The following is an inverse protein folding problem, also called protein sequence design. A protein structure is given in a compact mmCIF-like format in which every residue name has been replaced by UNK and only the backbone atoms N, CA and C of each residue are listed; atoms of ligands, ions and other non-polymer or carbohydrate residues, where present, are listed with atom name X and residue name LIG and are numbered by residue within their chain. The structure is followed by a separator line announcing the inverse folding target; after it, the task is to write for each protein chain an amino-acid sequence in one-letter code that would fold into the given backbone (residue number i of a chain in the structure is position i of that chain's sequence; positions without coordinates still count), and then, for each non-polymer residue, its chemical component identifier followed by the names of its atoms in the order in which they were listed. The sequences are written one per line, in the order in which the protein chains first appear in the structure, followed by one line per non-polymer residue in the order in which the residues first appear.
data_IF_766988978962
#
_entry.id   IF_766988978962
#
_cell.length_a   1.000
_cell.length_b   1.000
_cell.length_c   1.000
_cell.angle_alpha   90.00
_cell.angle_beta   90.00
_cell.angle_gamma   90.00
#
_symmetry.space_group_name_H-M   'P 1'
#
loop_
_entity.id
_entity.type
_entity.pdbx_description
1 polymer ?
#
# COMPACT_ATOMS: atom_id res chain seq x y z
N UNK A 1 43.05 1.45 -29.14
CA UNK A 1 41.30 0.99 -28.82
C UNK A 1 41.20 0.51 -27.96
N UNK A 2 40.56 0.63 -26.34
CA UNK A 2 39.86 -0.19 -25.58
C UNK A 2 39.52 0.42 -24.29
N UNK A 3 38.11 1.07 -24.47
CA UNK A 3 37.36 1.66 -23.44
C UNK A 3 35.48 1.18 -24.18
N UNK A 4 35.43 0.02 -23.16
CA UNK A 4 33.81 -0.04 -22.63
C UNK A 4 33.82 -1.61 -22.14
N UNK A 5 33.97 -1.55 -21.06
CA UNK A 5 33.71 -2.63 -20.46
C UNK A 5 33.15 -2.40 -19.00
N UNK A 6 33.42 -1.83 -18.57
CA UNK A 6 33.01 -1.33 -16.92
C UNK A 6 31.64 -0.59 -16.75
N UNK A 7 30.85 -0.54 -17.70
CA UNK A 7 29.51 0.28 -17.76
C UNK A 7 28.42 -0.39 -17.14
N UNK A 8 28.52 -1.97 -18.08
CA UNK A 8 27.30 -3.10 -18.29
C UNK A 8 27.04 -3.77 -16.62
N UNK A 9 28.52 -4.18 -15.92
CA UNK A 9 28.34 -4.47 -14.74
C UNK A 9 27.97 -3.83 -13.45
N UNK A 10 28.24 -2.61 -13.10
CA UNK A 10 27.12 -1.82 -12.59
C UNK A 10 25.73 -1.89 -12.64
N UNK A 11 25.11 -1.80 -14.24
CA UNK A 11 23.80 -1.81 -13.74
C UNK A 11 23.19 -2.87 -13.77
N UNK A 12 24.11 -4.06 -14.01
CA UNK A 12 23.64 -5.37 -13.78
C UNK A 12 23.29 -5.67 -11.65
N UNK A 13 24.64 -4.72 -11.06
CA UNK A 13 24.39 -5.34 -9.75
C UNK A 13 23.12 -4.35 -9.08
N UNK A 14 23.38 -3.17 -9.99
CA UNK A 14 21.71 -2.25 -9.06
C UNK A 14 20.65 -2.76 -9.65
N UNK A 15 20.09 -3.80 -10.83
CA UNK A 15 18.93 -4.26 -10.34
C UNK A 15 18.91 -5.56 -9.75
N UNK A 16 19.69 -6.51 -9.61
CA UNK A 16 20.23 -7.68 -8.55
C UNK A 16 19.60 -6.99 -7.18
N UNK A 17 20.48 -5.87 -7.01
CA UNK A 17 20.28 -5.44 -5.50
C UNK A 17 18.31 -4.49 -5.52
N UNK A 18 17.88 -4.39 -6.42
CA UNK A 18 16.69 -3.84 -6.44
C UNK A 18 15.38 -4.88 -6.21
N UNK A 19 16.23 -6.16 -7.04
CA UNK A 19 15.13 -7.07 -6.81
C UNK A 19 15.41 -8.20 -5.50
N UNK A 20 16.69 -8.07 -4.97
CA UNK A 20 16.99 -8.95 -3.57
C UNK A 20 16.07 -7.78 -2.82
N UNK A 21 15.81 -6.77 -2.89
CA UNK A 21 15.41 -5.89 -1.65
C UNK A 21 13.59 -5.90 -1.65
N UNK A 22 13.13 -6.07 -2.51
CA UNK A 22 11.73 -6.20 -2.87
C UNK A 22 11.54 -8.07 -2.56
N UNK A 23 11.88 -8.89 -2.62
CA UNK A 23 12.28 -9.94 -1.93
C UNK A 23 12.30 -10.35 -0.15
N UNK A 24 13.83 -9.89 -0.41
CA UNK A 24 13.77 -9.83 1.26
C UNK A 24 13.38 -9.02 2.08
N UNK A 25 12.73 -9.53 3.36
CA UNK A 25 12.09 -9.63 4.23
C UNK A 25 10.74 -9.65 4.44
N UNK A 26 10.13 -10.18 3.44
CA UNK A 26 8.82 -11.31 3.37
C UNK A 26 8.74 -12.33 3.63
N UNK A 27 7.80 -13.19 4.48
CA UNK A 27 7.29 -14.09 5.72
C UNK A 27 7.19 -15.28 3.91
N UNK A 28 7.92 -16.43 4.42
CA UNK A 28 7.74 -17.25 3.31
C UNK A 28 6.89 -18.45 3.59
N UNK A 29 6.44 -18.53 4.51
CA UNK A 29 5.50 -19.27 5.14
C UNK A 29 4.27 -18.29 5.86
N UNK A 30 2.94 -18.59 5.48
CA UNK A 30 1.80 -17.94 6.81
C UNK A 30 0.99 -18.76 7.47
N UNK A 31 1.84 -18.87 8.59
CA UNK A 31 0.95 -19.19 9.90
C UNK A 31 -0.38 -18.96 9.84
N UNK A 32 -1.68 -19.99 10.12
CA UNK A 32 -3.06 -19.79 10.63
C UNK A 32 -3.38 -19.13 11.45
N UNK A 33 -4.03 -17.62 11.47
CA UNK A 33 -4.85 -17.84 13.23
C UNK A 33 -5.27 -18.85 14.53
N UNK A 34 -4.73 -18.64 15.20
CA UNK A 34 -5.52 -19.38 16.57
C UNK A 34 -6.43 -18.41 17.32
N UNK A 35 -7.52 -19.55 17.48
CA UNK A 35 -9.01 -18.69 18.96
C UNK A 35 -8.09 -19.47 20.38
N UNK A 36 -8.02 -18.96 21.22
CA UNK A 36 -7.37 -18.97 22.53
C UNK A 36 -8.65 -18.83 23.43
N UNK A 37 -9.53 -17.69 22.88
CA UNK A 37 -10.87 -17.93 24.14
C UNK A 37 -11.63 -16.93 23.35
N UNK A 38 -13.17 -16.97 23.64
CA UNK A 38 -13.88 -16.76 23.34
C UNK A 38 -14.20 -15.30 23.72
N UNK A 39 -14.44 -14.13 22.48
CA UNK A 39 -14.90 -12.99 23.18
C UNK A 39 -16.03 -12.38 23.55
N UNK A 40 -17.30 -13.92 23.37
CA UNK A 40 -19.31 -13.51 23.62
C UNK A 40 -19.14 -14.83 24.61
N UNK A 41 -20.14 -14.67 25.45
CA UNK A 41 -20.51 -16.29 26.02
C UNK A 41 -21.87 -16.75 25.12
N UNK A 42 -22.84 -15.96 24.52
CA UNK A 42 -23.71 -15.88 23.46
C UNK A 42 -23.11 -16.34 22.25
N UNK A 43 -23.33 -17.69 21.49
CA UNK A 43 -22.76 -17.96 20.09
C UNK A 43 -24.13 -16.82 19.50
N UNK A 44 -22.98 -16.54 17.87
CA UNK A 44 -24.47 -15.98 17.02
C UNK A 44 -24.88 -16.94 16.12
N UNK A 45 -25.79 -16.48 15.98
CA UNK A 45 -26.73 -17.61 14.77
C UNK A 45 -25.61 -16.80 13.61
N UNK A 46 -26.11 -18.48 12.51
CA UNK A 46 -25.62 -18.56 11.27
C UNK A 46 -26.04 -16.88 9.77
N UNK A 47 -27.38 -16.51 10.66
CA UNK A 47 -27.86 -15.54 9.47
C UNK A 47 -27.23 -14.12 10.31
N UNK A 48 -26.92 -13.75 11.43
CA UNK A 48 -26.29 -12.63 12.03
C UNK A 48 -24.60 -12.80 11.16
N UNK A 49 -24.11 -14.10 11.33
CA UNK A 49 -22.62 -14.05 11.09
C UNK A 49 -22.67 -13.93 9.48
N UNK A 50 -23.87 -14.26 8.49
CA UNK A 50 -23.87 -13.60 7.16
C UNK A 50 -24.57 -12.19 7.06
N UNK A 51 -25.19 -11.67 7.42
CA UNK A 51 -25.38 -10.76 7.69
C UNK A 51 -24.47 -9.33 7.71
N UNK A 52 -23.56 -9.47 8.90
CA UNK A 52 -21.89 -8.95 9.05
C UNK A 52 -20.96 -9.17 8.09
N UNK A 53 -21.36 -10.51 7.81
CA UNK A 53 -20.39 -10.58 6.48
C UNK A 53 -20.12 -9.71 5.14
N UNK A 54 -21.62 -9.80 5.07
CA UNK A 54 -22.06 -9.02 3.61
C UNK A 54 -22.01 -7.78 3.83
N UNK A 55 -22.48 -7.03 5.37
CA UNK A 55 -22.21 -5.54 5.16
C UNK A 55 -20.59 -4.70 5.01
N UNK A 56 -19.71 -6.03 5.66
CA UNK A 56 -18.38 -5.83 5.22
C UNK A 56 -17.68 -6.24 3.97
N UNK A 57 -18.75 -6.33 3.15
CA UNK A 57 -17.90 -6.81 1.80
C UNK A 57 -18.01 -5.87 1.07
N UNK A 58 -18.03 -4.65 1.28
CA UNK A 58 -17.91 -3.37 0.35
C UNK A 58 -17.33 -2.08 1.42
N UNK A 59 -16.50 -1.60 1.23
CA UNK A 59 -15.56 -0.48 1.82
C UNK A 59 -15.42 1.02 0.62
N UNK A 60 -15.56 2.11 1.70
CA UNK A 60 -15.48 3.36 0.64
C UNK A 60 -13.48 3.61 0.59
N UNK A 61 -12.83 4.01 -0.45
CA UNK A 61 -11.92 4.11 -0.43
C UNK A 61 -12.01 5.29 -1.21
N UNK A 62 -11.11 6.61 -0.31
CA UNK A 62 -10.73 7.83 -0.18
C UNK A 62 -12.27 8.24 0.47
N UNK A 63 -12.19 10.21 0.77
CA UNK A 63 -12.65 10.38 1.57
C UNK A 63 -13.49 11.81 0.66
N UNK A 64 -12.88 12.50 -0.42
CA UNK A 64 -13.15 13.49 -0.92
C UNK A 64 -13.96 13.27 -2.25
N UNK A 65 -13.86 14.42 -3.17
CA UNK A 65 -14.74 14.22 -4.27
C UNK A 65 -14.77 13.00 -5.02
N UNK A 66 -13.48 12.61 -5.14
CA UNK A 66 -12.99 10.73 -5.88
C UNK A 66 -13.36 9.58 -5.14
N UNK A 67 -14.58 9.80 -4.34
CA UNK A 67 -14.65 8.57 -3.25
C UNK A 67 -15.17 7.51 -3.97
N UNK A 68 -15.09 6.20 -4.02
CA UNK A 68 -15.67 5.25 -4.47
C UNK A 68 -16.29 3.64 -3.74
N UNK A 69 -17.39 3.32 -4.08
CA UNK A 69 -17.38 1.88 -3.02
C UNK A 69 -16.49 0.54 -3.94
N UNK A 70 -15.59 0.31 -2.76
CA UNK A 70 -14.52 -0.76 -3.46
C UNK A 70 -14.95 -2.08 -2.97
N UNK A 71 -15.01 -3.59 -3.76
CA UNK A 71 -15.32 -4.37 -3.14
C UNK A 71 -13.97 -5.07 -1.94
N UNK A 72 -14.42 -5.68 -0.67
CA UNK A 72 -13.27 -5.99 0.06
C UNK A 72 -12.99 -7.51 -0.56
N UNK A 73 -11.80 -7.75 -0.63
CA UNK A 73 -11.26 -8.90 -1.00
C UNK A 73 -11.04 -9.42 0.68
N UNK A 74 -10.90 -11.24 0.62
CA UNK A 74 -11.07 -12.18 1.73
C UNK A 74 -11.41 -11.35 3.30
N UNK A 75 -13.19 -11.02 3.20
CA UNK A 75 -13.69 -10.79 3.76
C UNK A 75 -13.90 -12.32 4.73
N UNK A 76 -13.64 -12.27 5.92
CA UNK A 76 -13.71 -13.41 7.37
C UNK A 76 -14.79 -14.04 7.11
N UNK A 77 -14.94 -15.21 7.28
CA UNK A 77 -15.89 -15.90 7.62
C UNK A 77 -17.30 -15.75 8.99
N UNK A 78 -15.76 -15.36 9.84
CA UNK A 78 -16.64 -14.51 11.68
C UNK A 78 -16.33 -13.32 11.59
N UNK A 79 -17.10 -12.48 11.63
CA UNK A 79 -17.09 -10.93 11.92
C UNK A 79 -16.91 -11.10 13.52
N UNK A 80 -16.81 -11.32 14.17
CA UNK A 80 -17.56 -10.79 15.82
C UNK A 80 -16.13 -11.94 16.58
N UNK A 81 -15.62 -12.46 15.92
CA UNK A 81 -13.85 -13.31 16.66
C UNK A 81 -12.62 -12.44 15.63
N UNK A 82 -12.93 -12.39 14.71
CA UNK A 82 -12.06 -11.45 13.74
C UNK A 82 -11.76 -10.25 14.24
N UNK A 83 -10.20 -10.31 14.98
CA UNK A 83 -9.37 -8.63 14.82
C UNK A 83 -9.78 -8.25 16.29
N UNK A 84 -10.94 -9.09 16.70
CA UNK A 84 -11.25 -8.40 18.18
C UNK A 84 -10.23 -8.85 19.05
N UNK A 85 -10.87 -9.66 20.38
CA UNK A 85 -10.25 -10.36 21.38
C UNK A 85 -10.40 -11.89 21.49
N UNK A 86 -9.27 -12.54 22.16
CA UNK A 86 -9.18 -13.33 22.33
C UNK A 86 -8.76 -14.30 20.95
N UNK A 87 -8.19 -13.76 20.30
CA UNK A 87 -7.54 -14.74 19.15
C UNK A 87 -5.94 -14.46 19.10
N UNK A 88 -5.06 -15.65 18.51
CA UNK A 88 -3.82 -14.67 18.97
C UNK A 88 -3.30 -14.53 17.57
N UNK A 89 -2.24 -13.92 17.27
CA UNK A 89 -1.76 -13.24 16.45
C UNK A 89 -0.48 -14.20 16.17
N UNK A 90 -0.14 -14.54 14.90
CA UNK A 90 1.27 -15.46 14.53
C UNK A 90 2.51 -14.61 14.20
N UNK A 91 2.60 -13.45 15.07
CA UNK A 91 3.67 -12.50 15.01
C UNK A 91 5.13 -12.66 16.13
N UNK A 92 4.89 -13.64 16.56
CA UNK A 92 5.79 -14.37 17.40
C UNK A 92 7.17 -14.57 16.54
N UNK A 93 8.66 -13.86 17.77
CA UNK A 93 10.17 -14.19 16.72
C UNK A 93 10.79 -15.16 17.31
N UNK A 94 10.45 -15.12 18.63
CA UNK A 94 11.44 -15.84 19.49
C UNK A 94 11.20 -17.53 19.98
N UNK A 95 11.96 -18.56 20.54
CA UNK A 95 11.38 -19.70 20.35
C UNK A 95 10.18 -19.59 21.11
N UNK A 96 10.61 -19.22 22.30
CA UNK A 96 10.09 -19.19 23.54
C UNK A 96 9.04 -17.92 23.51
N UNK A 97 8.82 -17.52 22.71
CA UNK A 97 7.83 -16.47 22.54
C UNK A 97 6.27 -17.01 22.18
N UNK A 98 5.72 -17.13 23.32
CA UNK A 98 4.24 -17.55 22.49
C UNK A 98 3.34 -16.47 21.66
N UNK A 99 2.55 -16.73 20.90
CA UNK A 99 2.03 -16.21 19.82
C UNK A 99 0.97 -14.74 20.46
N UNK A 100 1.09 -13.67 20.44
CA UNK A 100 0.39 -12.57 21.55
C UNK A 100 -0.67 -13.12 21.40
N UNK A 101 -2.20 -12.73 22.41
CA UNK A 101 -3.53 -12.50 22.94
C UNK A 101 -3.59 -11.22 22.31
N UNK A 102 -4.67 -11.00 21.11
CA UNK A 102 -5.43 -9.50 21.14
C UNK A 102 -6.15 -10.03 22.70
N UNK A 103 -6.14 -8.42 23.65
CA UNK A 103 -6.98 -8.51 24.91
C UNK A 103 -8.35 -7.32 24.53
N UNK A 104 -8.72 -7.01 25.44
CA UNK A 104 -9.92 -6.13 25.34
C UNK A 104 -9.63 -4.56 24.86
N UNK A 105 -10.74 -4.18 24.11
CA UNK A 105 -10.71 -2.51 23.24
C UNK A 105 -9.84 -1.53 24.45
N UNK A 106 -10.28 -1.32 25.24
CA UNK A 106 -9.95 -0.73 25.99
C UNK A 106 -8.74 -0.61 26.65
N UNK A 107 -8.00 -1.70 26.55
CA UNK A 107 -6.65 -1.74 27.31
C UNK A 107 -5.65 -1.22 26.24
N UNK A 108 -6.10 -0.72 24.83
CA UNK A 108 -5.39 -0.76 23.93
C UNK A 108 -5.06 1.18 24.16
N UNK A 109 -4.19 1.97 24.12
CA UNK A 109 -4.08 3.06 24.50
C UNK A 109 -4.54 4.26 23.61
N UNK A 110 -5.13 4.48 23.49
CA UNK A 110 -5.93 5.64 22.37
C UNK A 110 -6.33 5.21 20.89
N UNK A 111 -7.06 3.40 21.08
CA UNK A 111 -7.40 3.49 20.18
C UNK A 111 -8.51 4.35 19.99
N UNK A 112 -9.70 4.42 20.68
CA UNK A 112 -10.88 5.22 20.16
C UNK A 112 -10.69 6.65 19.86
N UNK A 113 -9.38 7.08 20.01
CA UNK A 113 -8.81 8.19 19.23
C UNK A 113 -8.44 7.93 17.92
N UNK A 114 -7.56 7.22 17.82
CA UNK A 114 -6.97 6.51 16.63
C UNK A 114 -8.13 6.15 15.15
N UNK A 115 -9.26 5.46 16.08
CA UNK A 115 -10.28 5.52 14.91
C UNK A 115 -11.06 6.80 14.63
N UNK A 116 -11.05 7.99 15.00
CA UNK A 116 -11.35 9.19 14.91
C UNK A 116 -9.60 9.77 13.90
N UNK A 117 -8.44 9.76 14.04
CA UNK A 117 -7.58 10.50 13.31
C UNK A 117 -6.75 9.50 12.67
N UNK A 118 -7.03 8.02 12.41
CA UNK A 118 -5.61 7.67 11.73
C UNK A 118 -6.65 6.55 10.44
N UNK A 119 -7.30 8.22 9.53
CA UNK A 119 -7.38 7.80 8.40
C UNK A 119 -7.09 8.26 7.15
N UNK A 120 -7.68 8.34 6.00
CA UNK A 120 -7.03 9.16 5.15
C UNK A 120 -7.31 10.75 4.94
N UNK A 121 -6.73 11.36 5.79
CA UNK A 121 -6.67 12.99 5.54
C UNK A 121 -6.09 13.63 4.14
N UNK A 122 -7.28 13.98 3.60
CA UNK A 122 -6.94 15.10 2.45
C UNK A 122 -6.46 16.37 3.05
N UNK A 123 -5.27 17.38 2.40
CA UNK A 123 -4.84 18.45 3.07
C UNK A 123 -5.95 19.63 2.97
N UNK A 124 -6.75 19.34 1.65
CA UNK A 124 -7.55 20.90 2.23
C UNK A 124 -8.79 20.05 2.94
N UNK A 125 -9.43 19.19 3.55
CA UNK A 125 -10.35 18.73 4.55
C UNK A 125 -9.78 19.58 5.53
N UNK A 126 -8.71 18.74 5.87
CA UNK A 126 -7.83 19.50 7.35
C UNK A 126 -7.39 20.81 7.63
N UNK A 127 -7.22 21.44 6.64
CA UNK A 127 -7.33 23.46 6.82
C UNK A 127 -8.71 23.76 6.56
N UNK A 128 -9.80 23.10 5.94
CA UNK A 128 -11.22 23.52 5.72
C UNK A 128 -11.77 23.28 7.48
N UNK A 129 -11.25 22.36 8.32
CA UNK A 129 -11.20 22.00 9.51
C UNK A 129 -10.73 23.27 10.62
N UNK A 130 -9.56 23.32 10.50
CA UNK A 130 -8.80 24.11 10.99
C UNK A 130 -9.04 25.81 11.43
N UNK A 131 -9.91 26.06 10.15
CA UNK A 131 -10.26 27.71 9.67
C UNK A 131 -11.52 27.49 10.68
N UNK A 132 -12.32 26.94 10.30
CA UNK A 132 -13.20 26.47 10.84
C UNK A 132 -13.75 26.21 12.95
N UNK A 133 -12.47 25.63 13.06
CA UNK A 133 -12.41 24.98 14.42
C UNK A 133 -12.95 24.15 14.55
N UNK A 134 -13.01 23.09 14.08
CA UNK A 134 -13.90 22.14 14.02
C UNK A 134 -13.49 20.65 13.59
N UNK A 135 -12.24 20.68 14.67
CA UNK A 135 -11.64 19.70 14.66
C UNK A 135 -12.42 18.64 15.23
N UNK A 136 -12.63 16.95 14.71
CA UNK A 136 -12.86 16.22 15.53
C UNK A 136 -12.87 15.55 16.74
N UNK A 137 -10.94 15.79 16.31
CA UNK A 137 -9.55 15.48 17.68
C UNK A 137 -8.76 16.13 17.54
N UNK A 138 -8.14 16.74 18.81
CA UNK A 138 -7.19 18.03 18.41
C UNK A 138 -5.81 17.13 18.29
N UNK A 139 -5.49 15.88 18.37
CA UNK A 139 -4.94 15.35 17.48
C UNK A 139 -4.75 15.23 15.27
N UNK A 140 -5.53 16.33 14.96
CA UNK A 140 -5.53 16.14 13.66
C UNK A 140 -5.15 17.33 13.44
N UNK A 141 -4.89 18.25 14.08
CA UNK A 141 -3.70 19.72 14.20
C UNK A 141 -2.40 18.69 13.87
N UNK A 142 -2.02 17.76 14.59
CA UNK A 142 -0.55 17.47 14.65
C UNK A 142 -0.08 16.53 12.91
N UNK A 143 -1.84 16.05 12.44
CA UNK A 143 -1.79 15.48 11.19
C UNK A 143 -1.53 16.70 9.80
N UNK A 144 -2.46 17.09 10.08
CA UNK A 144 -2.03 18.51 9.32
C UNK A 144 -1.04 19.16 8.96
N UNK A 145 0.04 19.58 10.33
CA UNK A 145 1.28 19.76 10.30
C UNK A 145 1.99 19.02 9.85
N UNK A 146 2.26 17.68 9.90
CA UNK A 146 2.81 16.54 9.43
C UNK A 146 2.90 16.48 7.77
N UNK A 147 1.37 16.53 7.48
CA UNK A 147 1.43 16.81 5.99
C UNK A 147 2.41 17.81 5.23
N UNK A 148 1.96 18.99 6.00
CA UNK A 148 2.37 20.47 5.52
C UNK A 148 3.88 20.06 5.44
N UNK A 149 4.99 19.71 6.35
CA UNK A 149 6.20 19.29 6.25
C UNK A 149 6.48 18.13 5.80
N UNK A 150 5.64 17.12 5.01
CA UNK A 150 5.59 16.05 4.13
C UNK A 150 6.06 17.04 2.80
N UNK A 151 4.96 17.95 2.41
CA UNK A 151 4.73 18.75 0.87
C UNK A 151 6.34 19.46 0.95
N UNK A 152 6.41 20.14 2.17
CA UNK A 152 7.46 21.26 2.51
C UNK A 152 8.91 20.21 2.25
N UNK A 153 8.69 19.38 2.56
CA UNK A 153 10.15 18.42 2.30
C UNK A 153 10.49 17.73 1.39
N UNK A 154 9.04 17.90 0.18
CA UNK A 154 9.29 17.71 -1.04
C UNK A 154 9.82 18.74 -2.10
N UNK A 155 9.09 19.96 -1.76
CA UNK A 155 9.60 20.72 -2.26
C UNK A 155 11.17 21.32 -2.19
N UNK A 156 11.95 21.11 -0.93
CA UNK A 156 12.92 21.58 -0.18
C UNK A 156 13.84 20.63 -0.86
N UNK A 157 13.42 19.37 -1.02
CA UNK A 157 14.61 17.94 -1.80
C UNK A 157 14.34 18.61 -2.94
N UNK A 158 13.25 19.13 -4.09
CA UNK A 158 13.47 19.53 -5.56
C UNK A 158 14.70 20.51 -5.53
N UNK A 159 14.63 21.23 -4.70
CA UNK A 159 15.33 22.70 -4.66
C UNK A 159 16.65 22.60 -4.84
N UNK A 160 16.83 21.63 -3.76
CA UNK A 160 18.60 20.94 -3.29
C UNK A 160 19.25 20.35 -4.46
N UNK A 161 18.39 19.66 -5.22
CA UNK A 161 18.31 18.56 -6.25
C UNK A 161 19.07 19.99 -7.68
N UNK A 162 18.01 20.88 -7.31
CA UNK A 162 18.20 22.10 -8.31
C UNK A 162 19.34 22.86 -8.65
N UNK A 163 19.78 22.65 -7.71
CA UNK A 163 21.28 23.55 -7.05
C UNK A 163 22.63 22.94 -7.68
N UNK A 164 21.91 21.09 -7.64
CA UNK A 164 23.18 20.11 -8.48
C UNK A 164 23.11 20.32 -9.79
N UNK A 165 22.11 20.67 -10.86
CA UNK A 165 21.75 20.01 -12.12
C UNK A 165 20.34 20.58 -11.92
N UNK A 166 20.00 21.63 -13.42
CA UNK A 166 18.76 21.65 -13.96
C UNK A 166 18.17 19.95 -13.99
N UNK A 167 16.90 19.90 -13.16
CA UNK A 167 16.11 18.79 -13.56
C UNK A 167 13.93 19.82 -14.43
N UNK A 168 14.26 19.09 -15.04
CA UNK A 168 13.27 19.51 -15.79
C UNK A 168 11.84 18.43 -15.69
N UNK A 169 11.43 18.73 -15.27
CA UNK A 169 10.05 18.15 -14.94
C UNK A 169 8.93 17.23 -15.91
N UNK A 170 8.71 15.94 -15.84
CA UNK A 170 7.90 15.57 -17.03
C UNK A 170 8.35 15.49 -18.29
N UNK A 171 9.71 15.62 -18.71
CA UNK A 171 10.28 16.19 -20.11
C UNK A 171 10.55 14.66 -20.46
N UNK A 172 10.67 13.31 -19.92
CA UNK A 172 10.98 12.44 -20.55
C UNK A 172 9.70 11.45 -20.83
N UNK A 173 9.27 10.79 -21.86
CA UNK A 173 8.28 9.93 -22.42
C UNK A 173 8.76 9.06 -21.25
N UNK A 174 6.86 8.46 -20.86
CA UNK A 174 6.96 7.84 -19.41
C UNK A 174 6.28 7.12 -19.80
N UNK A 175 7.17 5.82 -19.73
CA UNK A 175 7.06 4.30 -20.46
C UNK A 175 8.53 3.82 -20.87
N UNK A 176 8.51 2.96 -21.35
CA UNK A 176 9.55 2.11 -22.36
C UNK A 176 9.65 2.77 -23.42
N UNK A 177 10.47 4.38 -23.35
CA UNK A 177 11.94 4.79 -24.02
C UNK A 177 12.28 3.74 -24.37
N UNK A 178 12.94 3.16 -25.52
CA UNK A 178 13.19 2.15 -25.87
C UNK A 178 14.87 2.77 -25.73
N UNK A 179 15.99 2.77 -24.69
CA UNK A 179 16.86 3.14 -23.58
C UNK A 179 17.76 2.53 -25.33
N UNK A 180 18.83 3.62 -25.75
CA UNK A 180 19.75 3.40 -26.68
C UNK A 180 20.42 2.08 -26.33
N UNK A 181 20.60 1.53 -27.05
CA UNK A 181 21.43 -0.11 -26.43
C UNK A 181 20.06 -1.35 -26.39
N UNK A 182 19.10 -1.29 -26.44
CA UNK A 182 18.38 -2.16 -26.55
C UNK A 182 18.10 -2.93 -28.19
N UNK A 183 18.58 -4.17 -28.32
CA UNK A 183 18.69 -4.85 -29.26
C UNK A 183 17.74 -4.33 -30.65
N UNK A 184 18.00 -4.52 -31.96
CA UNK A 184 16.88 -3.85 -32.96
C UNK A 184 16.47 -5.05 -32.96
N UNK A 185 14.69 -4.89 -32.75
CA UNK A 185 14.26 -6.21 -33.35
C UNK A 185 14.38 -6.15 -34.70
N UNK A 186 15.24 -7.05 -35.52
CA UNK A 186 15.41 -7.16 -36.70
C UNK A 186 14.08 -7.30 -37.83
N UNK A 187 14.80 -6.18 -39.07
CA UNK A 187 14.27 -5.38 -39.90
C UNK A 187 12.97 -6.30 -40.69
N UNK A 188 12.17 -5.31 -41.47
CA UNK A 188 11.09 -5.43 -41.88
C UNK A 188 10.98 -6.83 -42.73
N UNK A 189 9.24 -6.98 -42.82
CA UNK A 189 9.12 -7.86 -44.16
C UNK A 189 7.77 -7.91 -44.23
N UNK A 190 7.39 -6.46 -44.54
CA UNK A 190 5.60 -6.30 -45.36
C UNK A 190 5.97 -6.63 -46.69
N UNK A 191 5.96 -7.62 -47.44
CA UNK A 191 5.95 -8.02 -48.82
C UNK A 191 5.02 -9.19 -49.17
N UNK A 192 4.11 -8.97 -50.06
CA UNK A 192 3.24 -9.93 -50.70
C UNK A 192 2.90 -11.12 -50.56
N UNK A 193 1.36 -10.84 -50.05
CA UNK A 193 0.44 -12.44 -50.07
C UNK A 193 -0.47 -12.16 -51.37
N UNK A 194 0.27 -12.84 -52.07
CA UNK A 194 -0.08 -13.51 -53.21
C UNK A 194 -1.58 -14.41 -52.92
N UNK A 195 -2.42 -14.45 -53.57
CA UNK A 195 -3.57 -15.19 -52.82
C UNK A 195 -4.49 -15.45 -54.37
N UNK A 196 -3.04 -16.31 -55.16
CA UNK A 196 -3.85 -17.30 -56.64
C UNK A 196 -5.62 -18.15 -55.87
N UNK A 197 -6.33 -17.53 -56.53
CA UNK A 197 -7.18 -18.47 -56.36
C UNK A 197 -7.72 -19.41 -57.48
N UNK A 198 -7.27 -20.90 -57.13
CA UNK A 198 -7.16 -21.59 -58.83
C UNK A 198 -8.62 -22.64 -57.54
N UNK A 199 -9.50 -23.13 -58.37
CA UNK A 199 -10.81 -23.90 -58.58
C UNK A 199 -11.66 -23.27 -58.43
#
# INVERSE_FOLDING_TARGET
MLRSSKSVRGSIFLRITRLLRKRSGKPNELPEYKQVYLPYDATPTQIELDRERKKFSRAYHGRQEHKKLVEIKNVPQNMFTYGKEGMSIPISIFKDQQDPVIGPEWTYPGIYENKIVAQHWYLSELFDREEKGSFESPWQKQILDNQVKRHLGKVAWRMRMLKIKTIDIFHKERGSSKRPGAASGTDGKMASVGNKRKK
#
